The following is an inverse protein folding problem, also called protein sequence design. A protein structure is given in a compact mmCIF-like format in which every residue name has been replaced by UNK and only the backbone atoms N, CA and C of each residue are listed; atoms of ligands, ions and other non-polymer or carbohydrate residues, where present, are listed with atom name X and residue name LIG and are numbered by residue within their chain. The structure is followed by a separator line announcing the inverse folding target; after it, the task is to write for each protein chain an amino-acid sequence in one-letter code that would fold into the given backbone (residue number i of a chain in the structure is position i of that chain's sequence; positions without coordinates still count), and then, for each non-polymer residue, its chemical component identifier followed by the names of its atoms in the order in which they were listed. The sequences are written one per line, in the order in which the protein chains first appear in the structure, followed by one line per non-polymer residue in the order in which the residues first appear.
data_IF_725391010757
#
_entry.id   IF_725391010757
#
_cell.length_a   1.000
_cell.length_b   1.000
_cell.length_c   1.000
_cell.angle_alpha   90.00
_cell.angle_beta   90.00
_cell.angle_gamma   90.00
#
_symmetry.space_group_name_H-M   'P 1'
#
loop_
_entity.id
_entity.type
_entity.pdbx_description
1 polymer ?
#
# COMPACT_ATOMS: atom_id res chain seq x y z
N UNK A 1 29.46 -29.39 -25.95
CA UNK A 1 28.80 -27.87 -26.08
C UNK A 1 27.12 -28.41 -26.31
N UNK A 2 26.61 -29.65 -26.90
CA UNK A 2 25.53 -29.89 -27.61
C UNK A 2 24.71 -29.92 -26.13
N UNK A 3 25.16 -30.89 -25.27
CA UNK A 3 24.88 -31.05 -23.65
C UNK A 3 24.45 -30.07 -22.75
N UNK A 4 25.27 -28.90 -22.93
CA UNK A 4 25.23 -27.97 -21.93
C UNK A 4 23.81 -26.91 -22.73
N UNK A 5 23.50 -27.10 -23.89
CA UNK A 5 22.61 -26.26 -24.54
C UNK A 5 21.27 -26.63 -24.28
N UNK A 6 21.51 -28.46 -24.53
CA UNK A 6 20.28 -28.94 -23.61
C UNK A 6 19.72 -28.93 -22.34
N UNK A 7 20.27 -28.84 -21.22
CA UNK A 7 20.25 -28.87 -20.19
C UNK A 7 19.90 -27.12 -19.78
N UNK A 8 20.49 -25.96 -20.49
CA UNK A 8 20.11 -25.27 -20.45
C UNK A 8 18.38 -24.89 -20.59
N UNK A 9 18.16 -25.36 -22.24
CA UNK A 9 17.00 -24.76 -22.42
C UNK A 9 15.87 -26.12 -21.65
N UNK A 10 16.46 -26.88 -21.34
CA UNK A 10 15.55 -28.09 -19.84
C UNK A 10 15.20 -27.19 -18.72
N UNK A 11 15.92 -26.43 -18.31
CA UNK A 11 15.96 -25.41 -17.12
C UNK A 11 15.22 -24.16 -17.90
N UNK A 12 15.50 -23.55 -18.70
CA UNK A 12 14.29 -22.44 -18.71
C UNK A 12 12.59 -22.51 -18.76
N UNK A 13 12.80 -24.37 -19.51
CA UNK A 13 10.73 -24.29 -20.01
C UNK A 13 10.64 -24.77 -18.58
N UNK A 14 11.67 -25.47 -17.44
CA UNK A 14 10.84 -25.72 -16.06
C UNK A 14 10.75 -24.23 -15.27
N UNK A 15 11.20 -22.88 -15.44
CA UNK A 15 10.85 -21.57 -14.91
C UNK A 15 9.91 -21.49 -15.56
N UNK A 16 9.90 -21.54 -17.06
CA UNK A 16 8.85 -20.76 -17.08
C UNK A 16 7.39 -21.51 -17.18
N UNK A 17 7.07 -22.75 -17.08
CA UNK A 17 6.30 -23.26 -16.29
C UNK A 17 5.76 -23.08 -15.02
N UNK A 18 6.49 -22.53 -13.73
CA UNK A 18 6.21 -22.54 -12.65
C UNK A 18 5.89 -21.00 -12.49
N UNK A 19 6.49 -20.32 -13.36
CA UNK A 19 5.98 -18.65 -13.81
C UNK A 19 4.19 -18.51 -13.96
N UNK A 20 4.12 -19.79 -15.33
CA UNK A 20 3.45 -19.59 -15.36
C UNK A 20 1.48 -20.42 -14.41
N UNK A 21 2.18 -21.42 -13.69
CA UNK A 21 1.44 -22.04 -12.62
C UNK A 21 1.31 -20.51 -11.64
N UNK A 22 2.19 -19.90 -11.32
CA UNK A 22 2.35 -18.96 -10.06
C UNK A 22 1.08 -17.92 -10.66
N UNK A 23 1.10 -17.37 -11.75
CA UNK A 23 0.74 -16.42 -12.25
C UNK A 23 -1.18 -17.07 -12.31
N UNK A 24 -1.43 -18.34 -12.91
CA UNK A 24 -2.82 -19.01 -12.75
C UNK A 24 -3.34 -18.65 -11.40
N UNK A 25 -2.60 -19.11 -10.31
CA UNK A 25 -3.07 -19.23 -9.02
C UNK A 25 -3.05 -17.32 -8.50
N UNK A 26 -2.51 -16.60 -9.00
CA UNK A 26 -2.73 -15.48 -8.58
C UNK A 26 -4.51 -14.54 -9.21
N UNK A 27 -4.87 -14.82 -10.38
CA UNK A 27 -5.90 -14.16 -10.22
C UNK A 27 -7.31 -14.58 -9.59
N UNK A 28 -7.80 -13.48 -9.60
CA UNK A 28 -9.06 -14.05 -8.91
C UNK A 28 -10.32 -14.59 -9.63
N UNK A 29 -11.59 -15.52 -9.47
CA UNK A 29 -12.07 -16.37 -10.20
C UNK A 29 -13.34 -16.51 -9.25
N UNK A 30 -14.84 -15.59 -10.08
CA UNK A 30 -16.35 -15.67 -9.59
C UNK A 30 -16.83 -17.41 -10.00
N UNK A 31 -16.14 -17.86 -10.34
CA UNK A 31 -16.48 -19.27 -10.89
C UNK A 31 -16.46 -19.98 -9.65
N UNK A 32 -17.25 -20.86 -9.06
CA UNK A 32 -17.03 -21.90 -7.93
C UNK A 32 -16.37 -23.85 -9.02
N UNK A 33 -16.13 -23.46 -9.78
CA UNK A 33 -15.52 -24.75 -10.44
C UNK A 33 -13.75 -24.47 -10.64
N UNK A 34 -13.35 -23.33 -10.55
CA UNK A 34 -12.29 -22.90 -10.94
C UNK A 34 -11.21 -23.24 -10.20
N UNK A 35 -10.87 -24.10 -9.36
CA UNK A 35 -10.05 -24.76 -8.10
C UNK A 35 -10.25 -25.58 -8.82
N UNK A 36 -10.89 -26.57 -9.09
CA UNK A 36 -10.84 -28.12 -9.43
C UNK A 36 -9.65 -27.78 -11.08
N UNK A 37 -9.88 -26.97 -12.19
CA UNK A 37 -9.93 -27.11 -12.88
C UNK A 37 -8.27 -26.63 -13.02
N UNK A 38 -7.90 -25.83 -12.19
CA UNK A 38 -6.57 -25.22 -11.56
C UNK A 38 -5.88 -26.54 -10.99
N UNK A 39 -6.57 -27.13 -9.88
CA UNK A 39 -5.52 -27.96 -9.73
C UNK A 39 -5.38 -28.97 -10.90
N UNK A 40 -6.33 -29.22 -11.66
CA UNK A 40 -5.78 -30.31 -12.78
C UNK A 40 -4.66 -29.56 -13.79
N UNK A 41 -4.88 -28.72 -13.84
CA UNK A 41 -3.80 -27.59 -14.82
C UNK A 41 -2.10 -28.02 -14.61
N UNK A 42 -2.15 -27.64 -12.77
CA UNK A 42 -1.41 -27.66 -12.15
C UNK A 42 -0.60 -28.95 -12.30
N UNK A 43 -1.31 -29.66 -11.93
CA UNK A 43 -1.29 -30.80 -12.19
C UNK A 43 -0.24 -32.06 -13.48
N UNK A 44 -0.72 -31.14 -14.30
CA UNK A 44 -0.56 -31.25 -15.64
C UNK A 44 0.97 -30.57 -16.36
N UNK A 45 0.93 -29.48 -15.66
CA UNK A 45 2.20 -28.83 -15.77
C UNK A 45 3.25 -29.31 -14.82
N UNK A 46 2.62 -29.85 -13.79
CA UNK A 46 3.69 -30.73 -12.70
C UNK A 46 4.20 -32.10 -13.60
N UNK A 47 3.49 -32.55 -14.23
CA UNK A 47 3.43 -33.83 -15.17
C UNK A 47 4.51 -33.67 -16.03
N UNK A 48 4.70 -32.33 -16.90
CA UNK A 48 5.39 -32.21 -18.01
C UNK A 48 6.93 -31.79 -17.49
N UNK A 49 7.13 -31.22 -16.21
CA UNK A 49 8.25 -30.99 -15.42
C UNK A 49 9.07 -32.05 -15.15
N UNK A 50 8.63 -33.38 -15.31
CA UNK A 50 9.28 -34.65 -14.99
C UNK A 50 9.03 -35.21 -14.00
N UNK A 51 8.55 -34.54 -12.46
CA UNK A 51 8.25 -34.68 -11.23
C UNK A 51 7.03 -36.23 -11.48
N UNK A 52 7.07 -37.03 -11.31
CA UNK A 52 6.73 -38.08 -11.55
C UNK A 52 6.19 -38.30 -9.69
N UNK A 53 6.39 -38.33 -9.04
CA UNK A 53 5.78 -38.43 -7.42
C UNK A 53 5.25 -37.35 -6.72
N UNK A 54 5.19 -36.29 -7.51
CA UNK A 54 4.11 -35.33 -7.12
C UNK A 54 2.52 -35.26 -8.27
N UNK A 55 3.02 -35.45 -9.30
CA UNK A 55 1.90 -35.92 -10.49
C UNK A 55 0.99 -36.25 -9.98
N UNK A 56 1.13 -37.70 -9.70
CA UNK A 56 0.40 -39.05 -9.09
C UNK A 56 -0.59 -38.44 -8.22
N UNK A 57 -0.09 -37.98 -7.60
CA UNK A 57 -0.50 -37.72 -6.06
C UNK A 57 -1.84 -36.31 -6.24
N UNK A 58 -1.28 -35.44 -6.87
CA UNK A 58 -2.30 -34.30 -7.00
C UNK A 58 -3.05 -34.84 -8.09
N UNK A 59 -3.10 -35.72 -8.98
CA UNK A 59 -3.99 -36.48 -9.58
C UNK A 59 -5.41 -37.39 -9.63
N UNK A 60 -4.63 -37.95 -8.37
CA UNK A 60 -5.66 -38.99 -7.33
C UNK A 60 -6.31 -37.67 -6.54
N UNK A 61 -5.92 -36.55 -5.85
CA UNK A 61 -6.62 -35.65 -4.98
C UNK A 61 -7.82 -35.17 -5.76
N UNK A 62 -7.10 -34.40 -7.24
CA UNK A 62 -8.22 -34.10 -8.25
C UNK A 62 -9.39 -34.66 -8.61
N UNK A 63 -8.79 -35.98 -8.68
CA UNK A 63 -9.88 -37.02 -9.60
C UNK A 63 -10.80 -37.56 -8.11
N UNK A 64 -10.12 -37.33 -6.81
CA UNK A 64 -11.21 -37.54 -5.67
C UNK A 64 -12.29 -36.23 -5.34
N UNK A 65 -11.94 -34.68 -6.22
CA UNK A 65 -12.86 -33.90 -6.10
C UNK A 65 -13.57 -33.65 -7.00
N UNK A 66 -13.73 -34.10 -8.13
CA UNK A 66 -14.73 -34.15 -9.39
C UNK A 66 -15.69 -34.25 -9.11
N UNK A 67 -16.37 -35.41 -8.39
CA UNK A 67 -18.20 -35.53 -7.85
C UNK A 67 -18.69 -35.15 -7.12
N UNK A 68 -17.99 -34.28 -6.11
CA UNK A 68 -18.39 -34.08 -5.06
C UNK A 68 -19.09 -32.31 -4.99
N UNK A 69 -20.32 -31.87 -5.38
CA UNK A 69 -20.76 -30.81 -5.00
C UNK A 69 -21.30 -30.33 -3.88
N UNK A 70 -20.93 -29.47 -2.40
CA UNK A 70 -21.22 -29.22 -1.85
C UNK A 70 -20.41 -28.19 -1.23
N UNK A 71 -20.96 -26.95 -0.25
CA UNK A 71 -20.29 -25.83 0.22
C UNK A 71 -19.42 -25.87 1.53
N UNK A 72 -19.90 -27.51 1.87
CA UNK A 72 -19.01 -27.62 3.37
C UNK A 72 -17.53 -28.04 2.96
N UNK A 73 -17.33 -28.86 1.79
CA UNK A 73 -16.16 -29.25 1.42
C UNK A 73 -15.12 -27.58 0.74
N UNK A 74 -15.14 -26.91 0.50
CA UNK A 74 -14.62 -25.94 0.07
C UNK A 74 -13.92 -25.73 1.16
N UNK A 75 -13.94 -25.84 2.53
CA UNK A 75 -13.12 -25.44 3.59
C UNK A 75 -12.13 -26.76 3.41
N UNK A 76 -12.48 -27.93 3.35
CA UNK A 76 -11.43 -28.73 2.83
C UNK A 76 -10.45 -28.86 1.72
N UNK A 77 -10.94 -28.28 0.76
CA UNK A 77 -10.26 -27.58 0.27
C UNK A 77 -9.25 -27.09 0.49
N UNK A 78 -9.59 -25.78 0.54
CA UNK A 78 -8.88 -24.78 1.31
C UNK A 78 -7.70 -25.05 2.63
N UNK A 79 -8.14 -26.04 3.05
CA UNK A 79 -7.46 -26.85 4.31
C UNK A 79 -6.52 -27.46 3.77
N UNK A 80 -6.92 -27.88 2.62
CA UNK A 80 -5.71 -28.90 1.32
C UNK A 80 -4.54 -27.83 0.79
N UNK A 81 -5.10 -26.99 0.39
CA UNK A 81 -4.08 -25.78 -0.27
C UNK A 81 -3.48 -25.53 0.32
N UNK A 82 -3.63 -25.16 1.97
CA UNK A 82 -2.83 -24.58 2.88
C UNK A 82 -1.86 -25.76 3.48
N UNK A 83 -2.17 -26.95 3.72
CA UNK A 83 -1.53 -27.81 3.99
C UNK A 83 -0.37 -28.50 2.46
N UNK A 84 -0.45 -28.26 1.32
CA UNK A 84 0.35 -27.93 0.27
C UNK A 84 1.34 -27.09 0.17
N UNK A 85 0.44 -25.73 0.24
CA UNK A 85 1.59 -24.42 0.51
C UNK A 85 2.45 -24.69 1.72
N UNK A 86 1.97 -25.29 3.00
CA UNK A 86 2.97 -25.45 4.10
C UNK A 86 3.94 -26.64 3.94
N UNK A 87 3.03 -27.47 3.48
CA UNK A 87 4.26 -28.66 3.00
C UNK A 87 5.01 -28.50 2.25
N UNK A 88 5.08 -27.20 1.03
CA UNK A 88 5.92 -27.15 -0.14
C UNK A 88 6.98 -25.65 0.30
N UNK A 89 6.64 -25.15 1.28
CA UNK A 89 7.27 -23.91 1.95
C UNK A 89 7.85 -25.24 3.41
N UNK A 90 7.82 -26.29 3.71
CA UNK A 90 8.44 -27.35 4.63
C UNK A 90 9.70 -27.66 4.31
N UNK A 91 9.66 -28.05 2.88
CA UNK A 91 10.09 -28.90 1.74
C UNK A 91 11.39 -28.40 1.18
N UNK A 92 10.99 -26.81 1.14
CA UNK A 92 11.97 -25.90 0.40
C UNK A 92 13.17 -25.40 1.62
N UNK A 93 12.49 -25.92 3.25
CA UNK A 93 13.04 -25.03 4.29
C UNK A 93 14.13 -26.79 5.03
N UNK A 94 13.58 -27.67 4.83
CA UNK A 94 14.53 -28.95 4.74
C UNK A 94 15.27 -29.65 3.91
N UNK A 95 14.77 -29.15 2.93
CA UNK A 95 15.59 -29.64 1.77
C UNK A 95 17.28 -29.36 1.18
N UNK A 96 18.17 -28.82 2.25
CA UNK A 96 19.26 -28.15 2.41
C UNK A 96 20.21 -29.28 2.60
N UNK A 97 20.92 -30.38 1.68
CA UNK A 97 22.13 -30.54 2.14
C UNK A 97 23.46 -29.36 2.02
N UNK A 98 24.15 -29.47 2.76
CA UNK A 98 25.06 -28.51 3.16
C UNK A 98 25.91 -27.40 1.92
N UNK A 99 25.39 -26.59 1.83
CA UNK A 99 25.65 -25.73 0.49
C UNK A 99 24.36 -24.54 0.36
N UNK A 100 24.71 -23.22 1.40
CA UNK A 100 23.79 -22.65 1.45
C UNK A 100 23.38 -21.67 0.07
N UNK A 101 22.89 -21.57 -1.13
CA UNK A 101 22.76 -21.25 -1.96
C UNK A 101 21.26 -20.76 -2.27
N UNK A 102 21.54 -19.99 -0.71
CA UNK A 102 20.20 -18.62 -0.82
C UNK A 102 20.80 -17.64 -2.01
N UNK A 103 20.07 -17.74 -3.22
CA UNK A 103 20.52 -16.28 -4.02
C UNK A 103 21.29 -15.36 -3.41
N UNK A 104 22.03 -15.29 -3.62
CA UNK A 104 23.27 -13.87 -3.15
C UNK A 104 22.14 -12.97 -3.73
N UNK A 105 21.75 -11.72 -2.81
CA UNK A 105 21.24 -10.87 -3.31
C UNK A 105 22.32 -9.91 -3.63
N UNK A 106 22.10 -9.39 -5.01
CA UNK A 106 22.92 -8.94 -5.66
C UNK A 106 23.49 -8.02 -5.22
N UNK A 107 24.73 -7.87 -4.87
CA UNK A 107 25.81 -6.91 -4.32
C UNK A 107 25.49 -5.86 -5.09
N UNK A 108 24.84 -4.64 -5.46
CA UNK A 108 24.51 -3.58 -6.34
C UNK A 108 26.03 -2.87 -5.65
N UNK A 109 27.21 -3.21 -6.31
CA UNK A 109 28.62 -2.79 -5.68
C UNK A 109 28.40 -1.84 -7.15
N UNK A 110 28.70 -0.52 -7.02
CA UNK A 110 28.90 0.46 -8.00
C UNK A 110 27.99 1.50 -7.76
N UNK A 111 27.02 1.87 -7.01
CA UNK A 111 26.60 3.38 -6.75
C UNK A 111 27.11 4.57 -7.20
N UNK A 112 26.91 5.53 -7.43
CA UNK A 112 27.85 6.49 -7.87
C UNK A 112 28.13 7.09 -5.97
N UNK A 113 29.03 7.98 -6.03
CA UNK A 113 29.18 8.84 -4.80
C UNK A 113 28.16 9.60 -4.41
N UNK A 114 27.66 10.62 -5.36
CA UNK A 114 26.12 11.13 -5.59
C UNK A 114 24.85 10.28 -4.98
N UNK A 115 25.04 9.44 -5.80
CA UNK A 115 23.61 8.73 -5.24
C UNK A 115 23.84 7.86 -3.40
N UNK A 116 24.83 7.15 -3.32
CA UNK A 116 25.04 6.85 -2.01
C UNK A 116 24.65 8.50 -0.73
N UNK A 117 24.87 9.44 -1.61
CA UNK A 117 24.76 10.45 -0.62
C UNK A 117 23.47 10.60 -0.59
N UNK A 118 22.74 10.78 -1.66
CA UNK A 118 21.46 10.87 -1.66
C UNK A 118 20.33 9.97 -0.68
N UNK A 119 21.08 8.91 -1.02
CA UNK A 119 20.45 7.28 0.23
C UNK A 119 20.77 7.98 1.61
N UNK A 120 22.04 8.28 1.73
CA UNK A 120 22.39 8.97 2.96
C UNK A 120 21.14 9.73 3.60
N UNK A 121 21.01 11.01 2.76
CA UNK A 121 20.00 12.12 3.17
C UNK A 121 18.60 11.32 3.45
N UNK A 122 18.23 10.48 2.21
CA UNK A 122 16.84 9.96 2.69
C UNK A 122 16.39 9.35 4.00
N UNK A 123 17.31 8.31 4.46
CA UNK A 123 17.42 7.38 5.54
C UNK A 123 17.25 8.70 6.38
N UNK A 124 18.55 9.85 6.68
CA UNK A 124 18.02 11.02 7.96
C UNK A 124 16.63 11.30 7.70
N UNK A 125 16.05 11.92 6.74
CA UNK A 125 14.94 12.58 6.00
C UNK A 125 13.41 11.45 6.99
N UNK A 126 13.89 9.84 6.44
CA UNK A 126 12.68 9.35 7.22
C UNK A 126 12.77 9.23 8.42
N UNK A 127 13.78 8.90 9.31
CA UNK A 127 13.69 9.22 10.26
C UNK A 127 13.37 10.48 11.27
N UNK A 128 13.59 11.44 10.70
CA UNK A 128 12.84 12.25 11.24
C UNK A 128 11.75 12.89 11.06
N UNK A 129 11.23 11.95 9.72
CA UNK A 129 9.57 12.05 9.73
C UNK A 129 9.09 11.09 11.04
N UNK A 130 9.64 10.22 11.00
CA UNK A 130 9.04 9.50 11.98
C UNK A 130 9.11 9.98 13.13
N UNK A 131 10.41 10.59 14.19
CA UNK A 131 9.97 11.19 15.49
C UNK A 131 9.45 12.57 15.22
N UNK A 132 9.09 13.29 13.91
CA UNK A 132 8.05 14.14 14.09
C UNK A 132 6.52 14.06 14.00
N UNK A 133 6.23 12.66 13.54
CA UNK A 133 4.71 12.16 14.04
C UNK A 133 5.18 11.42 15.24
N UNK A 134 5.92 11.07 15.44
CA UNK A 134 5.52 10.77 17.49
C UNK A 134 5.10 11.62 18.24
N UNK A 135 6.22 12.47 18.21
CA UNK A 135 5.73 13.59 19.16
C UNK A 135 4.60 14.70 18.98
N UNK A 136 4.25 14.55 17.72
CA UNK A 136 2.73 14.91 17.03
C UNK A 136 2.08 14.44 17.90
N UNK A 137 0.59 15.30 18.52
CA UNK A 137 -0.33 15.34 19.46
C UNK A 137 -1.71 15.11 17.73
N UNK A 138 -1.24 15.29 17.44
CA UNK A 138 -2.09 15.07 15.85
C UNK A 138 -2.22 14.05 14.97
N UNK A 139 -0.95 12.93 15.65
CA UNK A 139 -0.82 12.10 14.32
C UNK A 139 -1.42 10.92 14.49
N UNK A 140 -2.33 10.30 15.73
CA UNK A 140 -2.79 8.94 16.13
C UNK A 140 -3.62 8.24 14.64
N UNK A 141 -3.46 9.62 13.80
CA UNK A 141 -4.53 8.86 12.23
C UNK A 141 -4.38 8.81 11.51
N UNK A 142 -3.34 10.03 11.56
CA UNK A 142 -2.44 10.57 10.29
C UNK A 142 -2.26 9.58 9.15
N UNK A 143 -1.65 8.47 9.58
CA UNK A 143 -1.04 7.29 8.59
C UNK A 143 -2.62 7.38 7.56
N UNK A 144 -3.64 7.54 7.84
CA UNK A 144 -4.73 7.05 7.10
C UNK A 144 -5.14 8.22 6.09
N UNK A 145 -4.81 9.73 6.96
CA UNK A 145 -4.77 10.67 5.73
C UNK A 145 -3.89 10.55 4.74
N UNK A 146 -2.57 10.20 4.87
CA UNK A 146 -1.77 9.95 4.39
C UNK A 146 -1.65 9.29 3.41
N UNK A 147 -2.25 7.71 3.61
CA UNK A 147 -2.68 6.40 2.51
C UNK A 147 -3.41 7.21 1.50
N UNK A 148 -4.74 8.19 2.05
CA UNK A 148 -6.09 8.45 1.05
C UNK A 148 -5.05 9.63 0.26
N UNK A 149 -4.31 10.39 0.50
CA UNK A 149 -3.65 11.53 -0.62
C UNK A 149 -2.58 10.37 -1.76
N UNK A 150 -2.07 9.21 -0.80
CA UNK A 150 -1.06 8.37 -1.97
C UNK A 150 -1.96 7.84 -2.71
N UNK A 151 -3.13 7.26 -2.20
CA UNK A 151 -4.68 6.63 -3.41
C UNK A 151 -4.77 7.67 -3.97
N UNK A 152 -4.83 8.84 -3.69
CA UNK A 152 -5.34 9.96 -4.91
C UNK A 152 -4.59 10.20 -5.92
N UNK A 153 -3.13 10.41 -5.48
CA UNK A 153 -1.86 10.84 -6.30
C UNK A 153 -1.58 9.72 -7.06
N UNK A 154 -1.45 8.21 -7.09
CA UNK A 154 -1.53 7.18 -7.59
C UNK A 154 -2.52 6.97 -8.57
N UNK A 155 -3.62 7.66 -8.30
CA UNK A 155 -4.63 7.10 -9.47
C UNK A 155 -4.55 8.43 -10.54
N UNK A 156 -4.06 10.07 -10.14
CA UNK A 156 -3.39 10.87 -10.61
C UNK A 156 -2.64 10.44 -12.41
N UNK A 157 -1.54 10.25 -11.46
CA UNK A 157 -0.02 9.54 -12.07
C UNK A 157 -0.81 8.21 -13.18
N UNK A 158 -1.71 7.68 -12.78
CA UNK A 158 -2.38 6.80 -13.86
C UNK A 158 -3.51 7.61 -14.54
N UNK A 159 -3.30 9.01 -14.48
CA UNK A 159 -4.78 9.63 -15.48
C UNK A 159 -5.84 9.62 -14.89
N UNK A 160 -5.93 9.15 -13.59
CA UNK A 160 -7.35 9.45 -13.38
C UNK A 160 -7.82 10.76 -12.53
N UNK A 161 -8.24 11.10 -12.53
CA UNK A 161 -8.40 12.88 -11.49
C UNK A 161 -9.34 12.28 -10.52
N UNK A 162 -9.08 12.91 -9.17
CA UNK A 162 -9.83 12.56 -8.38
C UNK A 162 -10.10 13.32 -7.37
N UNK A 163 -10.95 14.14 -6.77
CA UNK A 163 -10.96 15.12 -5.68
C UNK A 163 -10.23 14.57 -4.57
N UNK A 164 -9.65 14.87 -3.39
CA UNK A 164 -8.94 14.27 -2.42
C UNK A 164 -10.70 14.38 -1.57
N UNK A 165 -11.55 15.41 -1.65
CA UNK A 165 -12.39 15.43 -0.53
C UNK A 165 -13.73 13.71 -0.81
N UNK A 166 -13.32 13.82 -2.09
CA UNK A 166 -14.83 12.23 -2.96
C UNK A 166 -13.74 11.44 -1.85
N UNK A 167 -12.07 11.26 -2.03
CA UNK A 167 -11.64 9.72 -1.67
C UNK A 167 -11.75 10.13 -0.09
N UNK A 168 -11.61 10.98 0.74
CA UNK A 168 -11.93 11.08 1.93
C UNK A 168 -13.13 10.67 2.49
N UNK A 169 -14.17 10.80 1.96
CA UNK A 169 -15.64 10.40 2.00
C UNK A 169 -15.63 9.53 1.40
N UNK A 170 -15.55 8.51 0.08
CA UNK A 170 -15.23 7.00 0.45
C UNK A 170 -14.84 6.24 1.19
N UNK A 171 -13.77 6.39 2.19
CA UNK A 171 -12.88 6.25 2.94
C UNK A 171 -13.76 5.95 4.53
N UNK A 172 -14.75 7.35 4.62
CA UNK A 172 -15.39 7.02 5.53
C UNK A 172 -16.54 6.13 5.37
N UNK A 173 -16.97 5.74 4.97
CA UNK A 173 -18.15 5.13 4.51
C UNK A 173 -17.94 3.24 4.07
N UNK A 174 -16.87 2.80 3.55
CA UNK A 174 -16.40 1.79 3.26
C UNK A 174 -17.41 0.68 3.75
N UNK A 175 -17.46 0.57 5.03
CA UNK A 175 -19.09 -0.36 5.85
C UNK A 175 -19.96 -0.40 4.96
N UNK A 176 -19.83 0.09 3.66
CA UNK A 176 -21.20 0.04 3.07
C UNK A 176 -20.73 0.09 1.44
N UNK A 177 -20.54 -1.10 0.67
CA UNK A 177 -20.07 -1.22 -0.62
C UNK A 177 -20.82 -0.52 -1.50
N UNK A 178 -22.12 -0.23 -1.61
CA UNK A 178 -22.96 0.02 -2.60
C UNK A 178 -22.07 1.43 -3.17
N UNK A 179 -21.48 2.30 -3.17
CA UNK A 179 -20.99 3.61 -3.83
C UNK A 179 -19.95 3.76 -3.99
N UNK A 180 -18.63 3.02 -3.80
CA UNK A 180 -16.98 2.79 -4.15
C UNK A 180 -17.40 3.30 -6.41
N UNK A 181 -17.01 3.82 -6.64
CA UNK A 181 -16.87 4.11 -8.12
C UNK A 181 -15.81 3.01 -8.44
N UNK A 182 -16.56 1.82 -9.43
CA UNK A 182 -15.49 0.58 -9.61
C UNK A 182 -13.95 1.26 -9.59
N UNK A 183 -13.43 1.88 -10.22
CA UNK A 183 -12.50 2.72 -11.15
C UNK A 183 -11.60 3.00 -9.66
N UNK A 184 -11.83 3.34 -8.80
CA UNK A 184 -11.37 4.00 -7.54
C UNK A 184 -11.39 2.93 -6.65
N UNK A 185 -11.90 1.63 -6.72
CA UNK A 185 -11.16 0.67 -5.69
C UNK A 185 -10.50 -0.26 -5.58
N UNK A 186 -9.49 0.07 -7.18
CA UNK A 186 -8.33 -0.37 -6.20
C UNK A 186 -6.75 0.09 -6.00
N UNK A 187 -7.10 1.38 -5.58
CA UNK A 187 -6.54 2.35 -5.16
C UNK A 187 -6.83 2.66 -3.36
N UNK A 188 -8.24 2.24 -3.47
CA UNK A 188 -8.29 2.49 -2.35
C UNK A 188 -8.44 1.23 -1.35
N UNK A 189 -8.27 0.21 -2.29
CA UNK A 189 -7.97 -1.09 -1.31
C UNK A 189 -6.35 -1.53 -0.22
N UNK A 190 -5.55 -0.04 -0.76
CA UNK A 190 -4.13 -0.20 0.21
C UNK A 190 -4.58 0.81 1.49
N UNK A 191 -5.43 1.81 1.52
CA UNK A 191 -5.72 2.99 2.49
C UNK A 191 -5.83 1.90 3.85
N UNK A 192 -6.24 0.60 4.13
CA UNK A 192 -6.41 -0.03 5.10
C UNK A 192 -5.25 -0.24 5.87
N UNK A 193 -4.10 -0.04 5.36
CA UNK A 193 -2.59 -0.33 6.38
C UNK A 193 -2.49 -1.20 5.75
N UNK A 194 -0.64 -1.46 5.26
CA UNK A 194 -0.06 -3.31 5.65
C UNK A 194 -0.45 -3.17 6.63
N UNK A 195 -0.67 -4.96 6.65
CA UNK A 195 -0.94 -5.29 8.23
C UNK A 195 0.12 -4.99 8.81
N UNK A 196 -0.46 -5.37 10.41
CA UNK A 196 1.11 -4.78 11.08
C UNK A 196 2.21 -5.90 10.61
N UNK A 197 3.70 -5.59 11.22
CA UNK A 197 4.19 -6.75 10.32
C UNK A 197 4.80 -7.86 11.62
N UNK A 198 4.29 -8.89 11.55
CA UNK A 198 4.42 -10.18 12.55
C UNK A 198 5.73 -10.42 13.03
N UNK A 199 6.95 -9.78 12.25
CA UNK A 199 8.41 -10.43 12.44
C UNK A 199 8.73 -9.37 12.75
N UNK A 200 9.75 -9.62 13.94
CA UNK A 200 11.14 -8.60 14.33
C UNK A 200 11.74 -7.82 13.07
N UNK A 201 11.37 -6.72 12.97
CA UNK A 201 12.84 -6.22 11.69
C UNK A 201 14.08 -5.86 12.14
N UNK A 202 14.97 -6.61 10.82
CA UNK A 202 16.25 -6.68 11.27
C UNK A 202 16.68 -5.03 10.51
N UNK A 203 16.92 -4.13 11.25
CA UNK A 203 16.98 -2.61 10.42
C UNK A 203 17.62 -3.18 8.80
N UNK A 204 17.02 -2.87 8.19
CA UNK A 204 17.47 -2.67 6.52
C UNK A 204 18.34 -1.38 6.12
N UNK A 205 19.21 -2.05 5.72
CA UNK A 205 20.25 -0.72 4.86
C UNK A 205 19.28 0.42 3.76
N UNK A 206 18.88 1.35 3.92
CA UNK A 206 18.07 1.85 2.94
C UNK A 206 18.37 1.65 1.79
N UNK A 207 19.41 1.18 0.88
CA UNK A 207 19.80 0.99 -0.14
C UNK A 207 19.65 -0.35 -0.36
N UNK A 208 18.53 -0.92 0.41
CA UNK A 208 18.15 -2.21 0.33
C UNK A 208 16.69 -1.88 -0.12
N UNK A 209 16.26 -0.89 0.67
CA UNK A 209 14.58 -0.44 0.24
C UNK A 209 14.28 0.15 -0.73
N UNK A 210 15.21 1.33 -1.40
CA UNK A 210 15.35 1.57 -2.61
C UNK A 210 15.50 0.71 -3.70
N UNK A 211 16.48 0.15 -3.81
CA UNK A 211 16.42 -1.16 -5.00
C UNK A 211 15.77 -1.78 -5.04
N UNK A 212 15.11 -2.43 -3.94
CA UNK A 212 13.84 -3.24 -3.73
C UNK A 212 12.76 -2.95 -4.76
N UNK A 213 12.55 -1.76 -4.55
CA UNK A 213 11.46 -0.36 -4.78
C UNK A 213 11.55 -0.34 -6.11
N UNK A 214 13.28 0.00 -6.44
CA UNK A 214 13.04 0.05 -8.29
C UNK A 214 12.70 -1.47 -8.89
N UNK A 215 13.33 -2.68 -8.73
CA UNK A 215 13.12 -3.48 -8.74
C UNK A 215 11.18 -3.81 -9.65
N UNK A 216 10.31 -3.44 -8.18
CA UNK A 216 9.06 -3.73 -8.34
C UNK A 216 8.35 -2.11 -9.58
N UNK A 217 9.10 -1.45 -9.62
CA UNK A 217 8.99 -0.55 -10.64
C UNK A 217 8.88 -0.74 -11.87
N UNK A 218 9.93 -1.04 -12.23
CA UNK A 218 10.44 -1.76 -13.87
C UNK A 218 9.66 -2.42 -14.26
N UNK A 219 8.45 -3.20 -13.92
CA UNK A 219 7.64 -4.09 -14.41
C UNK A 219 6.59 -3.07 -15.07
N UNK A 220 6.68 -3.47 -16.84
CA UNK A 220 5.60 -2.78 -17.28
C UNK A 220 4.23 -3.41 -17.19
N UNK A 221 3.59 -4.43 -17.20
CA UNK A 221 2.82 -4.92 -16.90
C UNK A 221 1.85 -4.91 -16.22
N UNK A 222 1.82 -4.22 -15.02
CA UNK A 222 1.40 -4.06 -14.01
C UNK A 222 -0.14 -3.03 -14.52
N UNK A 223 -1.76 -3.57 -14.02
CA UNK A 223 -2.98 -3.35 -13.80
C UNK A 223 -2.74 -2.03 -12.72
N UNK A 224 -3.91 -1.21 -12.70
CA UNK A 224 -3.53 0.18 -11.92
C UNK A 224 -3.66 -0.39 -10.54
N UNK A 225 -4.07 -1.48 -10.43
CA UNK A 225 -4.09 -1.57 -8.64
C UNK A 225 -2.55 -2.71 -8.81
N UNK A 226 -1.94 -3.23 -9.25
CA UNK A 226 -0.98 -3.48 -9.20
C UNK A 226 0.21 -2.15 -8.96
N UNK A 227 0.02 -1.21 -10.04
CA UNK A 227 1.34 -0.56 -9.61
C UNK A 227 0.36 0.26 -8.79
N UNK A 228 -0.43 0.94 -8.36
CA UNK A 228 -0.56 1.39 -6.59
C UNK A 228 -0.08 0.29 -5.73
N UNK A 229 0.62 -1.03 -5.43
CA UNK A 229 0.15 -1.85 -4.53
C UNK A 229 2.20 -1.45 -4.77
N UNK A 230 2.24 -1.40 -6.08
CA UNK A 230 4.41 -0.80 -5.93
C UNK A 230 4.71 0.24 -5.54
N UNK A 231 4.01 0.80 -5.54
CA UNK A 231 4.71 2.28 -5.14
C UNK A 231 4.18 2.24 -3.42
N UNK A 232 2.61 1.78 -3.26
CA UNK A 232 2.69 1.82 -1.65
C UNK A 232 3.63 0.97 -1.27
N UNK A 233 4.23 -0.22 -1.82
CA UNK A 233 5.48 -1.02 -1.35
C UNK A 233 6.91 -0.39 -0.53
N UNK A 234 7.05 0.81 -1.21
CA UNK A 234 7.98 1.86 -0.77
C UNK A 234 8.05 1.78 0.76
N UNK A 235 6.71 2.50 1.01
CA UNK A 235 5.91 2.71 2.48
C UNK A 235 6.35 1.50 3.31
N UNK A 236 5.50 0.29 2.83
CA UNK A 236 5.48 -0.88 3.55
C UNK A 236 6.87 -1.05 4.21
N UNK A 237 7.79 -1.20 2.91
CA UNK A 237 9.06 -1.99 3.29
C UNK A 237 9.88 -0.81 4.18
N UNK A 238 9.50 0.54 4.39
CA UNK A 238 10.09 1.77 5.31
C UNK A 238 9.59 1.24 6.59
N UNK A 239 8.20 0.77 6.65
CA UNK A 239 8.20 0.48 7.99
C UNK A 239 8.73 -0.70 8.86
N UNK A 240 8.36 -1.84 7.41
CA UNK A 240 9.07 -3.25 7.98
C UNK A 240 10.93 -3.02 8.37
N UNK A 241 11.70 -2.35 7.72
CA UNK A 241 12.76 -2.16 7.64
C UNK A 241 12.97 -1.05 8.98
N UNK A 242 12.12 -1.17 9.60
CA UNK A 242 12.00 0.02 11.06
C UNK A 242 12.42 1.60 10.83
N UNK A 243 12.20 1.57 9.46
CA UNK A 243 12.58 3.47 9.45
C UNK A 243 11.84 4.37 9.56
N UNK A 244 10.39 3.58 9.23
CA UNK A 244 9.17 4.50 9.50
C UNK A 244 8.29 3.56 10.85
N UNK A 245 7.82 3.84 11.92
CA UNK A 245 6.81 3.19 12.64
C UNK A 245 5.27 2.78 12.21
N UNK A 246 5.28 3.64 10.99
CA UNK A 246 4.23 4.05 10.37
C UNK A 246 3.74 4.82 9.08
N UNK A 247 2.79 3.98 8.09
CA UNK A 247 2.85 4.71 7.04
C UNK A 247 2.79 5.84 6.89
N UNK A 248 3.62 7.33 7.02
CA UNK A 248 3.29 8.03 6.97
C UNK A 248 4.47 8.93 5.70
N UNK A 249 4.16 8.28 4.41
CA UNK A 249 5.37 8.83 3.79
C UNK A 249 4.55 9.10 2.22
N UNK A 250 4.16 10.08 1.99
CA UNK A 250 3.55 10.17 0.73
C UNK A 250 4.29 10.52 -0.09
N UNK A 251 5.12 9.84 -0.64
CA UNK A 251 6.00 9.81 -1.79
C UNK A 251 5.49 9.83 -3.21
N UNK A 252 3.60 9.19 -3.10
CA UNK A 252 3.38 9.04 -4.77
C UNK A 252 3.18 10.69 -5.44
N UNK A 253 2.74 11.74 -4.54
CA UNK A 253 2.52 12.89 -4.56
C UNK A 253 3.59 13.54 -5.68
N UNK A 254 4.90 13.42 -4.92
CA UNK A 254 6.50 13.54 -5.81
C UNK A 254 6.63 13.14 -6.92
N UNK A 255 6.14 11.89 -7.51
CA UNK A 255 6.09 11.09 -8.33
C UNK A 255 5.03 11.82 -9.33
N UNK A 256 3.91 11.81 -9.23
CA UNK A 256 3.14 12.63 -9.93
C UNK A 256 3.92 14.15 -10.33
N UNK A 257 4.40 15.01 -9.75
CA UNK A 257 4.95 16.57 -10.14
C UNK A 257 6.05 15.94 -11.28
N UNK A 258 6.75 14.74 -11.03
CA UNK A 258 8.14 14.34 -12.31
C UNK A 258 7.30 13.24 -12.69
N UNK A 259 6.47 13.13 -13.42
CA UNK A 259 5.96 12.11 -13.84
C UNK A 259 6.63 11.91 -15.09
N UNK A 260 7.09 12.91 -16.10
CA UNK A 260 8.11 12.63 -17.21
C UNK A 260 9.45 11.92 -17.04
N UNK A 261 9.88 12.99 -15.86
CA UNK A 261 11.69 12.49 -15.45
C UNK A 261 11.53 11.21 -15.22
N UNK A 262 10.14 10.51 -13.98
CA UNK A 262 10.45 9.33 -13.77
C UNK A 262 9.83 8.53 -14.75
N UNK A 263 9.04 8.23 -15.82
CA UNK A 263 8.81 7.51 -17.31
C UNK A 263 10.14 7.75 -17.79
N UNK A 264 10.96 8.54 -17.52
CA UNK A 264 12.08 8.77 -18.75
C UNK A 264 13.56 7.58 -18.26
N UNK A 265 13.33 7.76 -16.77
CA UNK A 265 14.38 7.22 -15.93
C UNK A 265 13.80 5.42 -15.79
N UNK A 266 12.57 5.45 -15.46
CA UNK A 266 12.15 4.13 -15.70
C UNK A 266 12.47 3.21 -16.83
N UNK A 267 12.01 3.92 -17.81
CA UNK A 267 12.54 3.34 -19.55
C UNK A 267 13.92 3.14 -20.19
N UNK A 268 14.70 3.68 -18.42
CA UNK A 268 16.26 3.33 -18.91
C UNK A 268 16.86 2.38 -17.83
N UNK A 269 16.00 2.27 -17.45
CA UNK A 269 16.49 1.53 -16.07
C UNK A 269 16.53 -0.17 -16.25
N UNK A 270 16.99 -0.48 -17.74
CA UNK A 270 17.26 -1.70 -18.17
C UNK A 270 18.68 -2.26 -18.32
N UNK A 271 19.26 -0.66 -18.14
CA UNK A 271 21.01 -0.83 -17.62
C UNK A 271 21.04 -0.73 -16.58
N UNK A 272 22.61 -1.06 -16.06
CA UNK A 272 23.14 -0.91 -14.65
C UNK A 272 22.88 1.02 -14.44
N UNK A 273 24.08 1.86 -15.84
CA UNK A 273 23.80 3.01 -15.49
C UNK A 273 22.54 4.20 -15.57
N UNK A 274 21.41 2.85 -16.35
CA UNK A 274 20.17 3.59 -15.87
C UNK A 274 19.08 3.32 -14.52
N UNK A 275 19.78 2.29 -13.76
CA UNK A 275 19.38 1.94 -12.19
C UNK A 275 19.80 3.33 -11.18
N UNK A 276 21.21 3.60 -11.39
CA UNK A 276 21.70 4.75 -10.42
C UNK A 276 21.18 6.07 -10.92
N UNK A 277 20.74 6.32 -11.40
CA UNK A 277 20.13 7.56 -11.87
C UNK A 277 18.86 7.36 -11.24
N UNK A 278 17.69 6.31 -12.00
CA UNK A 278 16.82 5.99 -10.69
C UNK A 278 16.59 6.16 -9.15
N UNK A 279 17.68 5.73 -8.70
CA UNK A 279 17.77 5.21 -7.43
C UNK A 279 18.01 6.67 -7.04
N UNK A 280 19.09 7.54 -7.30
CA UNK A 280 18.85 8.59 -6.65
C UNK A 280 17.78 9.29 -6.64
N UNK A 281 17.24 9.63 -7.84
CA UNK A 281 16.09 10.28 -7.99
C UNK A 281 15.15 10.15 -7.24
N UNK A 282 14.59 8.74 -6.36
CA UNK A 282 13.84 8.39 -6.12
C UNK A 282 14.44 8.56 -4.32
N UNK A 283 15.49 8.74 -4.17
CA UNK A 283 15.87 9.41 -2.68
C UNK A 283 15.82 10.44 -2.67
N UNK A 284 16.01 11.37 -3.39
CA UNK A 284 15.69 13.03 -3.38
C UNK A 284 14.71 13.09 -3.36
N UNK A 285 13.66 12.08 -3.99
CA UNK A 285 11.77 12.29 -3.70
C UNK A 285 12.06 11.54 -2.22
N UNK A 286 12.35 11.19 -2.15
CA UNK A 286 11.77 10.89 -0.38
C UNK A 286 12.44 11.57 0.75
N UNK A 287 13.69 12.50 0.45
CA UNK A 287 13.56 13.50 0.91
C UNK A 287 12.71 14.97 1.01
N UNK A 288 12.27 15.00 -0.13
CA UNK A 288 11.20 15.84 -0.80
C UNK A 288 9.96 15.61 0.08
N UNK A 289 9.45 14.71 -0.21
CA UNK A 289 8.28 14.08 0.33
C UNK A 289 8.03 14.06 2.06
N UNK A 290 9.74 13.62 2.94
CA UNK A 290 9.54 13.94 4.50
C UNK A 290 9.58 15.34 4.71
N UNK A 291 10.32 16.25 3.95
CA UNK A 291 10.62 17.57 4.54
C UNK A 291 9.00 18.43 4.43
N UNK A 292 8.40 17.95 3.13
CA UNK A 292 6.76 18.25 3.00
C UNK A 292 5.94 18.14 4.04
N UNK A 293 6.07 16.44 4.27
CA UNK A 293 4.93 16.03 4.99
C UNK A 293 5.18 16.44 6.83
N UNK A 294 6.43 16.81 7.04
CA UNK A 294 6.96 17.17 8.39
C UNK A 294 6.36 18.64 8.52
N UNK A 295 6.48 19.50 7.44
CA UNK A 295 5.86 20.97 7.48
C UNK A 295 4.46 20.94 7.42
N UNK A 296 3.60 20.20 7.02
CA UNK A 296 2.05 20.17 7.34
C UNK A 296 1.76 19.42 8.72
N UNK A 297 2.54 18.69 8.89
CA UNK A 297 2.84 18.29 10.30
C UNK A 297 2.59 19.08 11.57
N UNK A 298 3.77 19.96 11.31
CA UNK A 298 3.75 21.10 11.95
C UNK A 298 2.58 22.78 11.91
N UNK A 299 2.02 22.54 10.82
CA UNK A 299 1.27 23.31 10.31
C UNK A 299 0.08 23.32 11.48
N UNK A 300 -0.30 21.89 11.36
CA UNK A 300 -1.34 21.32 12.37
C UNK A 300 -1.73 22.28 13.78
N UNK A 301 -1.10 22.72 14.86
CA UNK A 301 -1.40 23.21 15.82
C UNK A 301 -2.09 24.27 15.59
N UNK A 302 -1.15 25.43 14.65
CA UNK A 302 -1.31 26.68 14.08
C UNK A 302 -2.83 26.35 13.73
N UNK A 303 -3.31 25.78 12.87
CA UNK A 303 -4.89 25.26 12.01
C UNK A 303 -5.32 24.77 13.43
N UNK A 304 -5.12 24.17 14.68
CA UNK A 304 -6.16 23.83 15.40
C UNK A 304 -6.56 25.29 16.48
N UNK A 305 -5.62 25.85 17.03
CA UNK A 305 -5.85 27.24 18.11
C UNK A 305 -6.73 28.02 17.32
N UNK A 306 -6.56 28.16 15.30
CA UNK A 306 -7.18 28.61 14.76
C UNK A 306 -8.68 28.75 15.23
N UNK A 307 -9.26 27.41 14.96
CA UNK A 307 -10.51 26.80 14.51
C UNK A 307 -11.17 26.78 16.24
N UNK A 308 -9.90 26.38 17.53
CA UNK A 308 -10.47 26.50 18.11
C UNK A 308 -11.31 28.06 18.97
N UNK A 309 -10.26 28.89 18.51
CA UNK A 309 -10.55 30.37 18.90
C UNK A 309 -12.38 30.41 18.34
N UNK A 310 -12.62 29.66 17.22
CA UNK A 310 -14.20 29.84 16.57
C UNK A 310 -15.01 29.68 17.72
N UNK A 311 -14.76 28.48 18.79
CA UNK A 311 -16.09 28.01 19.50
C UNK A 311 -15.97 28.94 20.59
N UNK A 312 -17.37 28.44 21.45
CA UNK A 312 -17.60 29.01 22.61
C UNK A 312 -16.49 29.38 23.65
N UNK A 313 -16.44 29.82 24.82
CA UNK A 313 -15.05 30.00 25.70
C UNK A 313 -14.57 28.76 26.30
N UNK A 314 -16.09 27.99 26.41
CA UNK A 314 -15.74 26.82 27.24
C UNK A 314 -15.88 25.70 26.55
N UNK A 315 -15.62 25.37 25.36
CA UNK A 315 -15.70 24.15 24.18
C UNK A 315 -15.93 22.91 25.28
N UNK A 316 -16.76 21.84 25.24
CA UNK A 316 -16.86 20.35 25.64
C UNK A 316 -15.61 19.93 25.79
N UNK A 317 -15.30 18.34 25.92
CA UNK A 317 -13.79 17.93 26.13
C UNK A 317 -14.30 16.72 24.82
N UNK A 318 -15.79 16.90 24.31
CA UNK A 318 -15.74 16.14 23.21
C UNK A 318 -15.38 16.97 21.94
N UNK A 319 -16.07 18.40 21.75
CA UNK A 319 -15.54 19.38 20.70
C UNK A 319 -14.02 19.55 21.05
N UNK A 320 -13.16 19.67 21.78
CA UNK A 320 -11.78 19.92 21.72
C UNK A 320 -11.30 18.35 21.13
N UNK A 321 -11.41 17.21 21.17
CA UNK A 321 -11.00 16.14 20.64
C UNK A 321 -11.31 16.04 19.44
N UNK A 322 -13.20 16.05 19.13
CA UNK A 322 -13.40 16.05 17.85
C UNK A 322 -13.07 17.19 17.00
N UNK A 323 -12.33 18.24 17.35
CA UNK A 323 -11.55 19.54 16.56
C UNK A 323 -10.12 18.52 16.57
N UNK A 324 -9.55 18.10 17.34
CA UNK A 324 -7.84 17.66 17.23
C UNK A 324 -8.01 16.63 16.32
N UNK A 325 -8.97 15.86 16.22
CA UNK A 325 -8.99 14.97 15.16
C UNK A 325 -9.45 15.20 13.79
N UNK A 326 -10.43 16.82 13.69
CA UNK A 326 -10.71 16.89 11.99
C UNK A 326 -9.65 18.02 11.70
N UNK A 327 -8.50 18.53 12.11
CA UNK A 327 -7.55 18.96 11.88
C UNK A 327 -6.50 17.97 10.83
N UNK A 328 -6.64 16.86 11.62
CA UNK A 328 -5.54 15.66 10.70
C UNK A 328 -6.69 15.19 9.71
N UNK A 329 -7.95 14.66 9.71
CA UNK A 329 -9.32 13.75 9.50
C UNK A 329 -10.22 14.72 8.57
N UNK A 330 -10.04 15.72 7.62
CA UNK A 330 -10.88 16.86 7.42
C UNK A 330 -12.28 16.70 7.08
N UNK A 331 -12.41 15.21 6.90
CA UNK A 331 -13.91 15.05 6.67
C UNK A 331 -14.58 14.02 7.86
N UNK A 332 -15.92 14.22 8.42
CA UNK A 332 -16.59 13.31 9.39
C UNK A 332 -17.69 13.23 9.57
N UNK A 333 -18.24 12.31 9.91
CA UNK A 333 -20.33 12.37 9.99
C UNK A 333 -20.86 11.93 11.41
N UNK A 334 -22.10 11.94 11.56
CA UNK A 334 -22.67 11.56 13.04
C UNK A 334 -22.05 10.18 13.21
N UNK A 335 -22.56 8.99 12.60
CA UNK A 335 -22.24 7.67 12.66
C UNK A 335 -20.55 7.42 12.71
N UNK A 336 -19.83 8.48 12.32
CA UNK A 336 -18.42 7.98 12.54
C UNK A 336 -17.71 8.81 13.79
N UNK A 337 -18.42 9.83 13.99
CA UNK A 337 -18.17 10.65 15.86
C UNK A 337 -18.38 9.63 16.57
N UNK A 338 -19.56 8.86 16.71
CA UNK A 338 -19.75 7.67 17.69
C UNK A 338 -19.39 6.77 17.69
N UNK A 339 -18.63 6.22 16.84
CA UNK A 339 -17.70 5.19 16.62
C UNK A 339 -15.91 5.70 17.09
N UNK A 340 -16.08 6.83 16.47
CA UNK A 340 -14.61 7.37 16.82
C UNK A 340 -13.97 8.18 17.92
N UNK A 341 -15.25 8.43 19.26
CA UNK A 341 -15.02 9.41 19.96
C UNK A 341 -16.03 8.85 21.22
N UNK A 342 -16.27 7.46 21.50
CA UNK A 342 -17.65 6.73 22.14
C UNK A 342 -18.96 7.94 22.59
N UNK A 343 -19.36 8.20 21.50
CA UNK A 343 -20.49 9.50 21.96
C UNK A 343 -21.78 8.98 21.81
N UNK A 344 -22.80 9.28 22.06
CA UNK A 344 -24.35 9.17 21.97
C UNK A 344 -24.28 9.78 20.33
N UNK A 345 -25.29 9.79 19.69
CA UNK A 345 -26.06 9.69 18.50
C UNK A 345 -26.33 11.25 19.09
N UNK A 346 -27.15 11.70 19.54
CA UNK A 346 -27.34 12.93 19.95
C UNK A 346 -26.33 13.60 20.45
N UNK A 347 -25.01 13.50 20.95
CA UNK A 347 -23.82 14.31 20.65
C UNK A 347 -23.24 14.37 19.65
N UNK A 348 -23.08 13.39 19.02
CA UNK A 348 -22.59 13.39 17.18
C UNK A 348 -23.31 14.71 17.32
N UNK A 349 -24.69 14.84 17.00
CA UNK A 349 -25.41 15.41 15.97
C UNK A 349 -25.56 16.99 16.36
N UNK A 350 -25.55 16.96 17.77
CA UNK A 350 -25.03 18.52 18.72
C UNK A 350 -23.84 18.95 18.20
N UNK A 351 -22.89 18.42 18.49
CA UNK A 351 -21.37 18.71 18.15
C UNK A 351 -20.93 19.01 16.37
N UNK A 352 -21.76 18.27 15.91
CA UNK A 352 -21.66 18.80 14.37
C UNK A 352 -22.67 20.23 14.40
N UNK A 353 -23.94 19.98 14.73
CA UNK A 353 -24.12 21.59 14.35
C UNK A 353 -23.42 22.69 15.10
N UNK A 354 -23.23 22.68 16.25
CA UNK A 354 -22.13 23.66 16.91
C UNK A 354 -20.99 23.83 16.00
N UNK A 355 -20.29 22.99 15.53
CA UNK A 355 -19.23 23.26 14.52
C UNK A 355 -19.54 24.18 13.09
N UNK A 356 -20.63 23.94 12.78
CA UNK A 356 -21.43 24.27 11.58
C UNK A 356 -21.46 25.72 12.01
N UNK A 357 -22.21 25.68 12.88
CA UNK A 357 -22.74 27.31 13.12
C UNK A 357 -21.31 28.10 13.70
N UNK A 358 -20.34 27.86 14.34
CA UNK A 358 -19.26 28.54 14.37
C UNK A 358 -18.11 28.34 12.71
N UNK A 359 -18.97 27.74 11.91
CA UNK A 359 -18.40 27.91 10.23
C UNK A 359 -17.25 27.24 10.26
N UNK A 360 -16.90 26.35 11.10
CA UNK A 360 -15.67 25.32 11.03
C UNK A 360 -16.09 24.12 10.17
N UNK A 361 -17.38 23.58 10.10
CA UNK A 361 -18.06 22.76 9.27
C UNK A 361 -18.76 23.01 8.13
N UNK A 362 -18.91 21.84 6.56
CA UNK A 362 -19.67 22.38 5.79
C UNK A 362 -20.12 21.40 5.22
N UNK A 363 -21.53 21.53 4.70
CA UNK A 363 -21.82 20.03 4.36
C UNK A 363 -20.98 19.33 3.06
N UNK A 364 -20.88 18.07 2.56
CA UNK A 364 -20.29 17.30 1.83
C UNK A 364 -21.61 16.77 0.70
N UNK A 365 -21.74 16.84 -0.47
CA UNK A 365 -22.88 16.80 -0.88
C UNK A 365 -24.30 16.73 -0.71
N UNK A 366 -25.58 16.20 -1.71
CA UNK A 366 -26.57 16.38 -1.19
C UNK A 366 -27.56 15.27 -1.08
N UNK A 367 -26.89 14.09 -0.50
CA UNK A 367 -27.73 13.04 -0.18
C UNK A 367 -28.66 12.96 1.11
N UNK A 368 -29.74 12.20 1.61
CA UNK A 368 -30.58 12.33 2.48
C UNK A 368 -29.66 10.66 3.67
N UNK A 369 -28.74 9.88 2.83
CA UNK A 369 -27.96 8.96 3.71
C UNK A 369 -26.64 9.28 4.47
N UNK A 370 -26.92 9.98 6.03
CA UNK A 370 -25.74 10.34 6.80
C UNK A 370 -25.42 12.08 5.97
N UNK A 371 -25.45 12.90 6.67
CA UNK A 371 -24.86 14.33 6.69
C UNK A 371 -23.25 14.53 6.87
N UNK A 372 -22.52 14.09 5.52
CA UNK A 372 -21.13 13.73 6.04
C UNK A 372 -20.80 15.55 5.80
N UNK A 373 -19.35 15.97 6.42
CA UNK A 373 -19.36 16.81 6.80
C UNK A 373 -17.98 17.47 6.33
N UNK A 374 -17.43 18.53 6.19
CA UNK A 374 -15.78 18.47 6.02
C UNK A 374 -15.30 19.95 6.49
N UNK A 375 -14.04 19.88 7.10
CA UNK A 375 -13.94 21.28 7.99
C UNK A 375 -12.48 21.29 6.26
N UNK A 376 -13.28 22.89 5.55
CA UNK A 376 -12.79 23.34 4.51
C UNK A 376 -11.37 24.06 5.14
N UNK A 377 -11.01 24.31 5.82
CA UNK A 377 -9.59 25.04 6.04
C UNK A 377 -8.69 23.72 6.51
N UNK A 378 -9.26 22.61 7.02
CA UNK A 378 -7.98 21.61 7.38
C UNK A 378 -8.13 20.42 5.73
N UNK A 379 -9.32 20.50 5.46
CA UNK A 379 -8.94 20.17 3.66
C UNK A 379 -8.12 21.29 2.90
N UNK A 380 -8.24 22.50 2.58
CA UNK A 380 -6.85 22.88 2.14
C UNK A 380 -5.59 22.90 2.67
N UNK A 381 -5.32 22.92 4.56
CA UNK A 381 -4.19 22.80 4.41
C UNK A 381 -3.63 21.38 4.03
N UNK A 382 -4.51 20.07 4.03
CA UNK A 382 -4.05 18.84 3.39
C UNK A 382 -3.71 18.84 2.51
N UNK A 383 -4.45 19.22 1.02
CA UNK A 383 -4.41 19.77 -0.15
C UNK A 383 -3.39 20.70 -0.90
N UNK A 384 -3.23 21.96 -0.19
CA UNK A 384 -2.30 22.74 -0.71
C UNK A 384 -0.88 22.39 -1.03
N UNK A 385 -0.52 21.82 0.63
CA UNK A 385 0.62 21.24 0.67
C UNK A 385 0.90 20.48 -0.35
N UNK A 386 0.14 19.67 -1.30
CA UNK A 386 0.44 18.68 -1.96
C UNK A 386 0.52 19.11 -3.69
N UNK A 387 0.27 20.76 -4.21
CA UNK A 387 0.68 21.13 -4.96
C UNK A 387 1.87 21.79 -5.26
N UNK A 388 2.23 22.88 -4.17
CA UNK A 388 3.08 24.06 -4.12
C UNK A 388 4.79 23.15 -3.93
N UNK A 389 5.21 22.10 -4.65
CA UNK A 389 6.55 21.69 -5.01
C UNK A 389 7.29 22.77 -5.64
N UNK A 390 7.07 24.02 -5.83
CA UNK A 390 8.29 24.81 -6.49
C UNK A 390 8.24 25.52 -5.58
N UNK A 391 9.61 25.82 -5.31
CA UNK A 391 10.20 26.46 -4.07
C UNK A 391 10.02 28.02 -4.49
#
# INVERSE_FOLDING_TARGET
MTERIRAHDVDDRRHRALDDAFHLLSLPTVDPLAPARRLALIARLMARSGRRVGAAHHADLARRALPLGGGREAVRVTDVLHRVEDECVARVESGTPAGSNRPRRPRVTGLSAPTSYALGRAREALLWLDSTVETSRFTARWPRTVMIREARDSARLDGLPVALVELLHQALYRAHPTHVDSDLSPYLKGVEGPASPTSSPEPGMPTTLVLTHVRRLVNPQATAGARHAQRLGLVADAVHDGLLSRPVLPFTGWLADHAETFRHLTGTATTTAGTDGLVRFLAEGIVAACHHEMALINALPGLYDRLAGRLPHNPSRFQRSVLADLVAHPVTSGPDLVRRHNMTSRTAVNTIAAFRDAGILLPHGTTKYGRTVYCPAALELVHHHDTTGRP
#
